data_IF_610402831489
#
_entry.id   IF_610402831489
#
_cell.length_a   1.000
_cell.length_b   1.000
_cell.length_c   1.000
_cell.angle_alpha   90.00
_cell.angle_beta   90.00
_cell.angle_gamma   90.00
#
_symmetry.space_group_name_H-M   'P 1'
#
loop_
_entity.id
_entity.type
_entity.pdbx_description
1 polymer ?
#
# COMPACT_ATOMS: atom_id res chain seq x y z
N UNK A 1 1.62 34.95 16.87
CA UNK A 1 1.57 33.39 16.52
C UNK A 1 1.79 32.58 17.56
N UNK A 2 0.54 31.46 17.65
CA UNK A 2 0.66 30.04 18.48
C UNK A 2 1.99 29.62 18.39
N UNK A 3 1.94 29.11 20.10
CA UNK A 3 3.02 28.21 19.78
C UNK A 3 2.78 26.66 20.03
N UNK A 4 2.99 26.20 18.35
CA UNK A 4 2.35 24.81 18.42
C UNK A 4 3.14 24.09 19.58
N UNK A 5 2.79 23.42 20.52
CA UNK A 5 3.50 22.37 21.16
C UNK A 5 3.32 21.41 20.64
N UNK A 6 5.15 20.12 20.46
CA UNK A 6 4.80 18.86 19.53
C UNK A 6 4.19 18.36 20.59
N UNK A 7 3.43 17.61 20.60
CA UNK A 7 2.57 16.35 21.20
C UNK A 7 3.22 15.00 21.17
N UNK A 8 4.34 14.84 22.49
CA UNK A 8 5.33 13.88 22.20
C UNK A 8 4.10 12.17 21.40
N UNK A 9 4.80 11.95 20.25
CA UNK A 9 4.50 11.01 19.65
C UNK A 9 4.44 9.32 20.78
N UNK A 10 2.98 9.43 21.12
CA UNK A 10 2.76 7.93 21.94
C UNK A 10 3.75 6.78 21.82
N UNK A 11 3.56 6.59 20.71
CA UNK A 11 4.71 5.29 19.74
C UNK A 11 5.95 5.80 19.41
N UNK A 12 6.81 5.12 19.69
CA UNK A 12 8.27 5.30 18.83
C UNK A 12 7.71 5.28 17.13
N UNK A 13 8.93 5.76 16.34
CA UNK A 13 8.40 5.72 14.97
C UNK A 13 8.54 4.36 14.07
N UNK A 14 9.41 3.35 14.95
CA UNK A 14 9.86 1.88 14.71
C UNK A 14 8.75 0.96 15.03
N UNK A 15 7.56 1.72 16.00
CA UNK A 15 6.27 0.83 16.00
C UNK A 15 5.37 0.86 15.08
N UNK A 16 5.11 -0.61 14.36
CA UNK A 16 4.22 -0.68 13.47
C UNK A 16 3.02 0.07 14.05
N UNK A 17 1.92 0.87 13.26
CA UNK A 17 0.91 1.26 13.72
C UNK A 17 -0.12 0.03 13.76
N UNK A 18 -0.82 -0.28 14.42
CA UNK A 18 -1.75 -1.26 15.09
C UNK A 18 -3.11 -1.18 14.39
N UNK A 19 -3.19 -0.61 13.17
CA UNK A 19 -4.51 -0.09 12.45
C UNK A 19 -5.83 -0.96 12.31
N UNK A 20 -5.47 -2.27 12.51
CA UNK A 20 -6.44 -3.56 12.43
C UNK A 20 -7.80 -3.18 12.69
N UNK A 21 -8.28 -2.35 14.31
CA UNK A 21 -9.38 -2.38 14.28
C UNK A 21 -10.18 -1.16 13.31
N UNK A 22 -9.88 0.00 12.90
CA UNK A 22 -9.87 0.68 11.72
C UNK A 22 -9.63 0.47 10.38
N UNK A 23 -9.10 -0.92 10.06
CA UNK A 23 -9.13 -1.34 9.01
C UNK A 23 -10.72 -2.60 8.67
N UNK A 24 -11.17 -2.90 9.90
CA UNK A 24 -12.38 -3.76 9.83
C UNK A 24 -13.56 -3.12 9.50
N UNK A 25 -13.44 -1.43 9.88
CA UNK A 25 -14.62 -1.00 9.43
C UNK A 25 -14.86 -0.52 7.91
N UNK A 26 -13.61 -0.42 6.80
CA UNK A 26 -13.11 -0.43 5.61
C UNK A 26 -14.13 -1.38 5.34
N UNK A 27 -14.67 -1.09 3.76
CA UNK A 27 -15.56 -2.16 3.47
C UNK A 27 -14.69 -2.80 2.42
N UNK A 28 -14.88 -4.51 2.45
CA UNK A 28 -14.03 -5.15 2.11
C UNK A 28 -13.32 -4.97 0.74
N UNK A 29 -14.25 -4.36 0.03
CA UNK A 29 -13.82 -3.78 -1.53
C UNK A 29 -13.11 -2.82 -1.32
N UNK A 30 -12.94 -1.52 -0.34
CA UNK A 30 -12.33 -0.25 -0.32
C UNK A 30 -10.88 -1.20 -0.01
N UNK A 31 -10.67 -2.28 1.02
CA UNK A 31 -9.87 -2.70 1.67
C UNK A 31 -8.68 -3.65 0.37
N UNK A 32 -9.40 -4.27 -0.67
CA UNK A 32 -8.87 -5.06 -1.72
C UNK A 32 -8.10 -4.23 -2.70
N UNK A 33 -9.05 -2.92 -2.86
CA UNK A 33 -8.47 -1.80 -3.94
C UNK A 33 -7.45 -1.42 -3.29
N UNK A 34 -7.23 -0.90 -2.23
CA UNK A 34 -6.08 -0.34 -1.55
C UNK A 34 -4.92 -1.22 -1.37
N UNK A 35 -4.87 -2.50 -1.19
CA UNK A 35 -3.97 -3.66 -1.24
C UNK A 35 -3.43 -3.87 -2.65
N UNK A 36 -4.50 -3.47 -4.01
CA UNK A 36 -3.94 -3.74 -4.72
C UNK A 36 -3.17 -2.72 -5.28
N UNK A 37 -3.31 -1.05 -5.24
CA UNK A 37 -3.03 0.00 -5.49
C UNK A 37 -1.68 0.02 -4.98
N UNK A 38 -1.70 -0.60 -3.90
CA UNK A 38 -0.29 -0.97 -2.68
C UNK A 38 0.79 -1.57 -3.60
N UNK A 39 -0.29 -2.88 -4.05
CA UNK A 39 1.23 -3.41 -4.82
C UNK A 39 1.33 -2.78 -6.32
N UNK A 40 0.53 -2.66 -6.85
CA UNK A 40 0.84 -1.91 -8.09
C UNK A 40 1.96 -0.77 -7.73
N UNK A 41 1.67 0.23 -6.86
CA UNK A 41 3.05 1.35 -6.61
C UNK A 41 4.28 0.56 -6.34
N UNK A 42 4.48 -0.30 -5.13
CA UNK A 42 5.65 -0.89 -4.68
C UNK A 42 6.57 -1.51 -6.05
N UNK A 43 5.46 -2.07 -7.15
CA UNK A 43 5.87 -2.55 -8.18
C UNK A 43 6.18 -2.20 -9.55
N UNK A 44 5.77 -0.28 -9.40
CA UNK A 44 6.63 0.14 -10.40
C UNK A 44 7.94 1.00 -9.68
N UNK A 45 7.89 1.12 -7.82
CA UNK A 45 9.05 1.85 -7.01
C UNK A 45 10.07 0.69 -7.67
N UNK A 46 9.95 -0.37 -7.57
CA UNK A 46 10.84 -1.54 -7.68
C UNK A 46 11.63 -1.58 -9.42
N UNK A 47 10.74 -1.27 -10.14
CA UNK A 47 10.93 -1.11 -11.60
C UNK A 47 11.87 0.04 -11.94
N UNK A 48 11.38 1.44 -11.06
CA UNK A 48 12.05 2.29 -11.29
C UNK A 48 13.51 1.88 -10.88
N UNK A 49 13.61 1.38 -9.48
CA UNK A 49 14.75 1.26 -8.87
C UNK A 49 15.95 0.52 -9.66
N UNK A 50 15.34 -0.97 -10.31
CA UNK A 50 16.31 -1.37 -10.64
C UNK A 50 16.77 -0.88 -12.32
N UNK A 51 15.70 0.33 -12.54
CA UNK A 51 16.24 0.53 -14.13
C UNK A 51 17.48 1.57 -13.82
N UNK A 52 17.83 2.29 -12.01
CA UNK A 52 18.58 3.35 -11.94
C UNK A 52 20.00 2.85 -11.60
N UNK A 53 19.64 1.40 -11.25
CA UNK A 53 20.77 0.27 -11.26
C UNK A 53 21.24 -0.25 -12.31
N UNK A 54 20.52 -0.28 -13.30
CA UNK A 54 20.60 -0.53 -14.69
C UNK A 54 20.20 -2.22 -14.79
N UNK A 55 19.78 -3.19 -14.10
CA UNK A 55 19.22 -4.55 -13.37
C UNK A 55 17.69 -4.63 -14.03
N UNK A 56 17.83 -5.75 -14.63
CA UNK A 56 16.72 -6.18 -14.83
C UNK A 56 15.44 -6.22 -13.54
N UNK A 57 14.06 -5.90 -13.71
CA UNK A 57 12.93 -5.56 -12.86
C UNK A 57 12.87 -7.15 -12.65
N UNK A 58 12.66 -7.74 -11.41
CA UNK A 58 12.24 -9.15 -10.57
C UNK A 58 11.04 -9.01 -10.62
N UNK A 59 10.08 -7.92 -10.72
CA UNK A 59 8.81 -8.13 -10.31
C UNK A 59 7.97 -7.49 -11.53
N UNK A 60 7.09 -8.55 -11.83
CA UNK A 60 6.15 -8.48 -12.55
C UNK A 60 4.61 -8.22 -12.63
N UNK A 61 4.23 -7.06 -12.95
CA UNK A 61 3.16 -6.33 -12.41
C UNK A 61 1.86 -7.10 -13.62
N UNK A 62 2.23 -8.09 -14.42
CA UNK A 62 1.57 -9.13 -14.96
C UNK A 62 1.00 -9.58 -14.54
N UNK A 63 1.83 -10.62 -13.66
CA UNK A 63 0.93 -11.43 -12.51
C UNK A 63 -0.09 -11.21 -11.37
N UNK A 64 -0.17 -9.73 -11.09
CA UNK A 64 -0.48 -9.12 -9.83
C UNK A 64 -2.43 -9.04 -10.68
N UNK A 65 -2.10 -8.58 -11.87
CA UNK A 65 -3.56 -8.52 -12.46
C UNK A 65 -4.77 -9.71 -12.44
N UNK A 66 -3.95 -10.68 -12.81
CA UNK A 66 -4.53 -12.01 -12.80
C UNK A 66 -5.67 -12.16 -11.43
N UNK A 67 -5.23 -11.77 -10.33
CA UNK A 67 -5.66 -12.51 -8.87
C UNK A 67 -7.08 -11.39 -8.12
N UNK A 68 -6.34 -10.25 -9.00
CA UNK A 68 -7.75 -9.05 -9.02
C UNK A 68 -8.77 -9.67 -9.72
N UNK A 69 -8.75 -10.23 -10.71
CA UNK A 69 -9.61 -10.87 -12.16
C UNK A 69 -10.25 -12.29 -11.49
N UNK A 70 -10.05 -12.62 -10.98
CA UNK A 70 -10.76 -14.06 -10.05
C UNK A 70 -11.78 -13.90 -9.14
N UNK A 71 -11.80 -12.63 -8.65
CA UNK A 71 -13.15 -12.31 -7.72
C UNK A 71 -13.45 -10.76 -8.25
N UNK A 72 -13.98 -10.97 -9.28
CA UNK A 72 -14.49 -9.37 -9.57
C UNK A 72 -15.72 -8.42 -8.29
N UNK A 73 -14.51 -7.70 -8.23
CA UNK A 73 -15.55 -6.83 -7.03
C UNK A 73 -16.60 -6.24 -7.90
N UNK A 74 -17.99 -6.26 -7.67
CA UNK A 74 -19.05 -5.70 -8.25
C UNK A 74 -18.78 -4.53 -9.08
N UNK A 75 -19.14 -3.86 -10.11
CA UNK A 75 -19.21 -2.59 -10.49
C UNK A 75 -20.67 -2.06 -9.56
N UNK A 76 -20.65 -0.77 -9.34
CA UNK A 76 -21.31 0.17 -8.87
C UNK A 76 -22.62 0.03 -9.60
#
# INVERSE_FOLDING_TARGET
>A
MRKIRPLARRFPLSAPPDDREEWRDVPLEARLRAVWEMALFWAELAREEARRQGKPAEVSTERLLPIARRRPLPPR
#
